data_IF_485346344684
#
_entry.id   IF_485346344684
#
_cell.length_a   1.000
_cell.length_b   1.000
_cell.length_c   1.000
_cell.angle_alpha   90.00
_cell.angle_beta   90.00
_cell.angle_gamma   90.00
#
_symmetry.space_group_name_H-M   'P 1'
#
loop_
_entity.id
_entity.type
_entity.pdbx_description
1 polymer ?
#
# COMPACT_ATOMS: atom_id res chain seq x y z
N UNK A 1 -24.83 0.76 -1.02
CA UNK A 1 -23.28 1.98 -1.71
C UNK A 1 -23.61 2.96 -2.61
N UNK A 2 -23.19 3.60 -2.24
CA UNK A 2 -23.94 4.96 -2.84
C UNK A 2 -22.67 4.87 -4.25
N UNK A 3 -23.26 5.34 -5.27
CA UNK A 3 -22.48 5.04 -6.66
C UNK A 3 -20.56 5.74 -6.45
N UNK A 4 -20.62 7.08 -5.96
CA UNK A 4 -19.42 7.92 -5.97
C UNK A 4 -18.62 7.47 -4.84
N UNK A 5 -18.96 6.58 -4.04
CA UNK A 5 -17.88 5.32 -2.89
C UNK A 5 -17.17 4.86 -3.95
N UNK A 6 -18.05 4.03 -4.63
CA UNK A 6 -17.59 2.60 -5.24
C UNK A 6 -16.62 3.14 -6.69
N UNK A 7 -17.16 4.84 -7.38
CA UNK A 7 -15.85 5.04 -8.10
C UNK A 7 -14.94 5.22 -7.63
N UNK A 8 -14.47 5.85 -6.67
CA UNK A 8 -13.54 6.12 -5.50
C UNK A 8 -12.88 5.04 -5.29
N UNK A 9 -13.39 3.52 -5.43
CA UNK A 9 -12.39 2.97 -4.78
C UNK A 9 -12.08 1.99 -6.36
N UNK A 10 -12.68 1.99 -7.54
CA UNK A 10 -12.05 1.45 -8.58
C UNK A 10 -11.22 2.55 -9.46
N UNK A 11 -11.24 4.18 -8.60
CA UNK A 11 -10.08 4.59 -9.13
C UNK A 11 -8.78 4.59 -8.08
N UNK A 12 -9.12 3.82 -7.13
CA UNK A 12 -7.51 3.65 -6.01
C UNK A 12 -7.62 2.46 -6.61
N UNK A 13 -8.60 1.42 -7.06
CA UNK A 13 -7.55 -0.04 -7.12
C UNK A 13 -6.97 0.27 -8.64
N UNK A 14 -7.12 1.31 -9.75
CA UNK A 14 -6.54 1.75 -10.96
C UNK A 14 -5.49 2.02 -10.53
N UNK A 15 -5.33 3.11 -10.00
CA UNK A 15 -4.05 3.84 -9.22
C UNK A 15 -3.16 2.59 -8.35
N UNK A 16 -3.32 2.30 -8.08
CA UNK A 16 -2.57 0.39 -7.42
C UNK A 16 -2.07 -0.10 -8.54
N UNK A 17 -3.21 -0.87 -9.94
CA UNK A 17 -2.33 -1.19 -10.58
C UNK A 17 -1.46 -0.61 -11.36
N UNK A 18 -2.12 0.78 -12.18
CA UNK A 18 -0.40 1.56 -12.96
C UNK A 18 0.64 1.45 -11.96
N UNK A 19 0.69 1.47 -10.79
CA UNK A 19 2.03 1.75 -9.72
C UNK A 19 2.62 -0.09 -9.94
N UNK A 20 1.97 -0.87 -10.06
CA UNK A 20 2.74 -2.67 -10.07
C UNK A 20 2.97 -2.28 -11.64
N UNK A 21 2.29 -2.11 -12.48
CA UNK A 21 2.68 -1.88 -13.92
C UNK A 21 4.05 -0.69 -14.42
N UNK A 22 4.16 0.23 -13.35
CA UNK A 22 5.14 1.13 -13.58
C UNK A 22 6.33 0.39 -13.14
N UNK A 23 6.53 -0.82 -12.36
CA UNK A 23 7.58 -2.17 -12.41
C UNK A 23 8.58 -2.82 -13.23
N UNK A 24 7.57 -2.99 -14.49
CA UNK A 24 7.29 -3.33 -15.47
C UNK A 24 8.54 -2.59 -16.63
N UNK A 25 9.16 -1.11 -16.22
CA UNK A 25 9.61 -0.67 -16.92
C UNK A 25 10.88 -1.24 -18.42
N UNK A 26 11.54 -2.16 -17.56
CA UNK A 26 12.53 -2.86 -18.25
C UNK A 26 12.05 -3.76 -19.67
N UNK A 27 11.02 -3.91 -19.33
CA UNK A 27 9.46 -5.00 -20.27
C UNK A 27 9.28 -4.05 -21.66
N UNK A 28 8.36 -3.02 -21.11
CA UNK A 28 7.57 -2.18 -21.52
C UNK A 28 8.55 -0.60 -22.33
N UNK A 29 9.51 -0.44 -22.07
CA UNK A 29 9.62 0.68 -22.35
C UNK A 29 9.50 2.11 -21.62
N UNK A 30 10.10 3.56 -22.07
CA UNK A 30 10.07 4.63 -21.05
C UNK A 30 8.79 5.20 -21.54
N UNK A 31 8.06 5.09 -22.56
CA UNK A 31 7.26 6.07 -23.36
C UNK A 31 5.72 5.15 -22.66
N UNK A 32 5.77 3.75 -22.39
CA UNK A 32 4.61 3.27 -21.86
C UNK A 32 5.03 3.41 -20.28
N UNK A 33 5.73 3.32 -19.41
CA UNK A 33 6.36 3.98 -18.08
C UNK A 33 6.05 5.26 -18.27
N UNK A 34 6.42 6.56 -18.29
CA UNK A 34 5.80 7.85 -18.33
C UNK A 34 4.63 7.70 -18.43
N UNK A 35 3.80 7.48 -19.57
CA UNK A 35 1.85 6.88 -19.51
C UNK A 35 1.35 6.65 -18.50
N UNK A 36 2.20 5.42 -17.83
CA UNK A 36 1.25 4.68 -16.70
C UNK A 36 1.52 6.13 -15.55
N UNK A 37 2.96 6.08 -15.32
CA UNK A 37 3.26 7.07 -14.32
C UNK A 37 2.27 8.62 -13.98
N UNK A 38 1.84 9.35 -15.22
CA UNK A 38 1.28 10.37 -15.34
C UNK A 38 -0.32 9.81 -15.16
N UNK A 39 -0.40 8.79 -15.46
CA UNK A 39 -2.04 8.09 -15.26
C UNK A 39 -2.37 8.10 -14.07
N UNK A 40 -1.23 7.43 -12.96
CA UNK A 40 -1.12 7.16 -11.78
C UNK A 40 -1.39 7.98 -10.98
N UNK A 41 -0.09 9.44 -11.46
CA UNK A 41 -0.13 10.24 -10.69
C UNK A 41 -1.87 11.28 -10.52
N UNK A 42 -2.14 11.37 -11.63
CA UNK A 42 -3.43 11.93 -11.45
C UNK A 42 -4.67 11.24 -11.39
N UNK A 43 -4.77 9.99 -10.60
CA UNK A 43 -5.63 9.22 -9.99
C UNK A 43 -5.34 9.62 -8.73
N UNK A 44 -3.70 9.60 -8.08
CA UNK A 44 -3.57 9.92 -7.11
C UNK A 44 -3.96 11.45 -6.46
N UNK A 45 -3.89 12.35 -7.46
CA UNK A 45 -4.64 13.64 -7.12
C UNK A 45 -6.04 13.79 -6.83
N UNK A 46 -6.71 12.79 -7.81
CA UNK A 46 -8.05 12.68 -7.47
C UNK A 46 -8.31 11.93 -6.25
N UNK A 47 -7.98 11.29 -5.92
CA UNK A 47 -7.79 10.27 -4.40
C UNK A 47 -7.81 11.28 -3.48
N UNK A 48 -6.65 11.96 -3.73
CA UNK A 48 -6.24 13.48 -2.65
C UNK A 48 -7.29 14.13 -2.46
N UNK A 49 -7.99 14.54 -3.51
CA UNK A 49 -8.80 15.51 -3.72
C UNK A 49 -10.29 15.16 -2.77
N UNK A 50 -10.63 13.90 -3.07
CA UNK A 50 -11.85 13.04 -2.67
C UNK A 50 -11.94 12.81 -1.46
N UNK A 51 -11.01 12.69 -0.90
CA UNK A 51 -10.38 12.23 0.91
C UNK A 51 -9.57 13.82 1.69
N UNK A 52 -9.92 15.11 0.95
CA UNK A 52 -9.54 15.94 1.10
C UNK A 52 -10.18 16.57 2.53
N UNK A 53 -11.34 16.04 3.24
CA UNK A 53 -11.79 16.34 4.60
C UNK A 53 -10.93 14.83 5.52
N UNK A 54 -10.25 14.25 5.40
CA UNK A 54 -9.34 13.95 6.37
C UNK A 54 -8.78 14.60 6.67
N UNK A 55 -7.97 15.58 6.20
CA UNK A 55 -6.91 16.48 6.84
C UNK A 55 -7.50 17.58 7.67
N UNK A 56 -8.91 17.81 7.47
CA UNK A 56 -9.28 18.31 8.48
C UNK A 56 -9.89 17.74 9.76
N UNK A 57 -9.92 16.34 10.16
CA UNK A 57 -9.97 15.38 10.92
C UNK A 57 -8.58 14.93 11.87
N UNK A 58 -7.52 15.33 11.12
CA UNK A 58 -5.95 15.00 12.13
C UNK A 58 -5.90 15.43 13.23
N UNK A 59 -6.53 16.95 13.44
CA UNK A 59 -5.91 17.30 14.90
C UNK A 59 -7.09 16.86 16.17
N UNK A 60 -8.09 16.21 15.47
CA UNK A 60 -9.09 15.39 16.59
C UNK A 60 -8.72 13.96 16.54
N UNK A 61 -7.84 13.45 15.74
CA UNK A 61 -7.62 11.98 15.74
C UNK A 61 -6.65 11.69 16.50
N UNK A 62 -6.20 12.37 17.20
CA UNK A 62 -4.60 12.29 18.13
C UNK A 62 -4.57 11.28 19.26
N UNK A 63 -5.78 11.36 19.61
CA UNK A 63 -5.83 10.58 20.77
C UNK A 63 -5.62 9.10 21.22
N UNK A 64 -5.77 8.64 19.40
CA UNK A 64 -5.77 7.07 19.83
C UNK A 64 -5.04 6.84 18.85
N UNK A 65 -3.84 6.23 19.58
CA UNK A 65 -2.73 4.76 19.08
C UNK A 65 -2.89 4.58 17.86
N UNK A 66 -4.28 3.57 17.09
CA UNK A 66 -4.29 3.79 15.84
C UNK A 66 -4.95 4.46 14.80
N UNK A 67 -4.89 5.78 15.47
CA UNK A 67 -5.31 6.77 14.29
C UNK A 67 -3.92 7.86 14.34
N UNK A 68 -3.26 7.47 15.45
CA UNK A 68 -1.38 8.36 15.26
C UNK A 68 -0.78 7.53 14.11
N UNK A 69 -0.84 5.91 14.42
CA UNK A 69 -0.19 5.38 12.88
C UNK A 69 -0.71 5.31 11.51
N UNK A 70 -2.35 5.63 11.44
CA UNK A 70 -2.37 5.78 10.03
C UNK A 70 -2.41 7.14 9.66
N UNK A 71 -2.44 7.96 10.67
CA UNK A 71 -1.60 9.43 10.20
C UNK A 71 -0.58 9.70 9.79
N UNK A 72 0.44 8.58 10.66
CA UNK A 72 2.21 8.43 10.05
C UNK A 72 2.50 8.16 8.97
N UNK A 73 1.55 7.01 8.59
CA UNK A 73 1.43 6.03 7.48
C UNK A 73 0.74 6.96 6.34
N UNK A 74 -0.05 7.74 6.40
CA UNK A 74 -0.51 8.36 5.20
C UNK A 74 0.65 9.50 5.46
N UNK A 75 1.03 10.13 6.20
CA UNK A 75 2.08 11.53 5.57
C UNK A 75 3.03 10.34 4.82
N UNK A 76 3.95 9.84 5.36
CA UNK A 76 5.10 8.96 4.92
C UNK A 76 4.87 8.48 3.24
N UNK A 77 3.26 8.05 3.15
CA UNK A 77 3.19 7.55 1.43
C UNK A 77 2.96 8.94 0.75
N UNK A 78 2.35 10.05 1.24
CA UNK A 78 2.24 11.55 1.04
C UNK A 78 3.75 11.89 0.49
N UNK A 79 4.30 12.05 1.39
CA UNK A 79 6.14 12.22 1.12
C UNK A 79 6.94 11.13 0.29
N UNK A 80 6.61 9.83 -0.07
CA UNK A 80 7.14 9.05 -0.88
C UNK A 80 6.93 8.81 -2.13
N UNK A 81 5.27 9.25 -2.51
CA UNK A 81 4.45 9.78 -4.19
C UNK A 81 5.05 11.15 -4.07
N UNK A 82 5.63 11.87 -3.65
CA UNK A 82 5.59 13.14 -3.78
C UNK A 82 7.80 12.91 -4.24
N UNK A 83 8.39 12.40 -3.45
CA UNK A 83 9.81 12.06 -3.92
C UNK A 83 9.89 11.68 -5.33
N UNK A 84 8.83 10.43 -5.43
CA UNK A 84 8.32 9.68 -6.53
C UNK A 84 8.18 10.43 -7.83
N UNK A 85 7.25 11.12 -7.45
CA UNK A 85 7.10 12.38 -9.02
C UNK A 85 8.18 13.20 -9.16
N UNK A 86 8.81 13.52 -7.54
CA UNK A 86 9.81 14.70 -8.60
C UNK A 86 10.71 14.08 -9.36
N UNK A 87 11.73 12.90 -8.71
CA UNK A 87 12.39 11.68 -9.47
C UNK A 87 12.13 11.23 -10.78
N UNK A 88 10.64 11.23 -10.96
CA UNK A 88 9.67 10.89 -12.15
C UNK A 88 9.92 11.72 -13.31
N UNK A 89 9.71 13.08 -12.67
CA UNK A 89 9.81 14.53 -13.73
C UNK A 89 11.44 14.70 -14.31
N UNK A 90 12.00 14.59 -13.09
CA UNK A 90 13.69 14.95 -13.38
C UNK A 90 14.37 13.35 -14.10
N UNK A 91 13.84 12.27 -14.32
CA UNK A 91 14.43 11.27 -15.24
C UNK A 91 13.50 11.17 -16.67
N UNK A 92 12.49 12.03 -16.56
CA UNK A 92 11.69 12.33 -17.77
C UNK A 92 12.11 11.75 -19.28
N UNK A 93 12.32 11.11 -20.08
CA UNK A 93 12.51 11.49 -21.33
C UNK A 93 11.56 12.49 -22.40
N UNK A 94 11.00 12.49 -21.81
CA UNK A 94 9.49 13.53 -22.64
C UNK A 94 10.07 15.41 -22.43
N UNK A 95 11.15 15.36 -21.10
CA UNK A 95 11.08 16.60 -20.51
C UNK A 95 12.74 16.54 -20.75
N UNK A 96 13.00 15.59 -21.55
CA UNK A 96 15.02 15.77 -21.46
C UNK A 96 15.72 16.72 -22.16
N UNK A 97 14.56 17.61 -22.69
CA UNK A 97 15.29 18.79 -23.38
C UNK A 97 15.62 19.82 -22.37
N UNK A 98 14.68 19.71 -21.06
CA UNK A 98 15.26 20.81 -20.18
C UNK A 98 15.85 20.57 -19.19
N UNK A 99 15.46 18.83 -18.53
CA UNK A 99 15.85 18.46 -17.53
C UNK A 99 17.15 17.24 -17.27
N UNK A 100 17.88 16.92 -18.69
CA UNK A 100 18.25 16.26 -19.07
C UNK A 100 19.75 16.53 -17.92
N UNK A 101 19.94 17.73 -17.48
CA UNK A 101 21.30 18.25 -16.79
C UNK A 101 21.24 17.17 -15.09
N UNK A 102 19.88 17.03 -15.00
CA UNK A 102 19.38 16.94 -13.27
C UNK A 102 18.78 14.93 -13.25
N UNK A 103 18.89 14.17 -14.78
CA UNK A 103 18.74 12.71 -14.52
C UNK A 103 19.71 12.21 -14.50
N UNK A 104 20.96 12.58 -13.27
CA UNK A 104 21.75 11.71 -13.15
C UNK A 104 21.54 10.18 -12.32
N UNK A 105 22.46 9.63 -12.36
CA UNK A 105 22.06 8.24 -11.67
C UNK A 105 21.59 8.22 -10.75
N UNK A 106 22.32 9.11 -9.69
CA UNK A 106 21.67 9.03 -8.15
C UNK A 106 20.12 9.23 -7.83
N UNK A 107 19.67 10.05 -9.12
CA UNK A 107 18.07 10.53 -9.40
C UNK A 107 17.35 9.08 -10.00
N UNK A 108 18.02 8.09 -10.64
CA UNK A 108 17.54 7.25 -10.93
C UNK A 108 17.19 6.14 -9.87
N UNK A 109 18.40 6.20 -8.99
CA UNK A 109 18.62 4.97 -7.80
C UNK A 109 17.18 5.76 -6.80
N UNK A 110 17.54 6.94 -6.18
CA UNK A 110 16.10 7.54 -5.46
C UNK A 110 15.04 7.24 -6.11
N UNK A 111 14.47 7.08 -7.29
CA UNK A 111 13.53 6.65 -7.56
C UNK A 111 12.85 5.28 -7.88
N UNK A 112 14.08 4.68 -8.22
CA UNK A 112 13.97 2.98 -8.11
C UNK A 112 13.75 2.51 -6.38
N UNK A 113 14.58 3.68 -5.57
CA UNK A 113 14.04 3.24 -3.93
C UNK A 113 12.74 3.73 -3.39
N UNK A 114 12.67 5.28 -3.79
CA UNK A 114 11.51 5.48 -3.37
C UNK A 114 9.99 5.03 -4.48
N UNK A 115 10.08 4.01 -5.59
CA UNK A 115 8.85 3.03 -5.65
C UNK A 115 8.96 2.07 -4.66
N UNK A 116 9.94 1.50 -4.98
CA UNK A 116 10.04 0.08 -3.21
C UNK A 116 9.32 0.50 -2.42
N UNK A 117 9.68 1.65 -1.68
CA UNK A 117 9.41 2.12 -0.86
C UNK A 117 7.55 2.17 -0.18
N UNK A 118 7.29 3.12 -1.78
CA UNK A 118 5.81 3.19 -2.04
C UNK A 118 5.13 2.22 -2.29
N UNK A 119 5.53 0.91 -2.99
CA UNK A 119 5.11 -0.06 -3.11
C UNK A 119 4.79 -0.62 -1.50
N UNK A 120 5.51 -0.88 -0.18
CA UNK A 120 5.46 -1.16 0.65
C UNK A 120 4.86 -0.61 1.58
N UNK A 121 5.07 0.77 1.37
CA UNK A 121 3.71 1.70 2.31
C UNK A 121 2.23 1.40 1.75
N UNK A 122 2.50 1.68 0.29
CA UNK A 122 0.60 1.46 -0.03
C UNK A 122 0.17 0.07 0.66
N UNK A 123 0.67 -1.04 0.45
CA UNK A 123 0.17 -2.40 1.09
C UNK A 123 0.19 -2.36 2.68
N UNK A 124 0.92 -1.32 3.66
CA UNK A 124 0.57 -1.12 4.79
C UNK A 124 -0.46 -0.42 4.89
N UNK A 125 -0.90 0.66 3.96
CA UNK A 125 -1.98 1.55 3.88
C UNK A 125 -3.48 0.60 3.29
N UNK A 126 -3.40 -0.49 2.99
CA UNK A 126 -4.25 -0.64 2.10
C UNK A 126 -4.73 -1.88 3.45
N UNK A 127 -3.72 -2.55 3.85
CA UNK A 127 -4.05 -3.33 5.72
C UNK A 127 -4.79 -2.57 6.58
N UNK A 128 -4.23 -1.23 6.62
CA UNK A 128 -5.08 -0.73 7.85
C UNK A 128 -6.21 -0.60 7.25
N UNK A 129 -7.04 -0.73 5.79
CA UNK A 129 -8.02 -0.21 5.73
C UNK A 129 -9.21 -1.28 5.07
N UNK A 130 -8.25 -2.25 5.54
CA UNK A 130 -8.87 -3.94 4.87
C UNK A 130 -10.36 -4.24 6.09
N UNK A 131 -10.53 -3.82 7.51
CA UNK A 131 -11.88 -3.78 7.56
C UNK A 131 -13.28 -3.50 6.53
N UNK A 132 -12.13 -1.94 6.56
CA UNK A 132 -13.42 -1.25 5.52
C UNK A 132 -13.70 -2.28 4.21
N UNK A 133 -12.80 -2.91 3.13
CA UNK A 133 -12.33 -3.37 2.26
C UNK A 133 -13.47 -4.68 2.37
N UNK A 134 -13.28 -5.23 3.08
CA UNK A 134 -13.72 -6.62 3.78
C UNK A 134 -15.49 -6.50 3.94
N UNK A 135 -15.67 -5.60 4.83
CA UNK A 135 -17.37 -5.01 4.48
C UNK A 135 -18.14 -4.60 3.27
N UNK A 136 -17.17 -4.01 2.46
CA UNK A 136 -17.86 -3.70 0.67
C UNK A 136 -17.68 -5.04 0.26
N UNK A 137 -16.62 -5.68 -0.21
CA UNK A 137 -16.78 -7.22 -0.28
C UNK A 137 -17.83 -7.96 0.22
N UNK A 138 -18.42 -8.14 1.52
CA UNK A 138 -19.31 -8.91 1.61
C UNK A 138 -20.96 -8.24 1.10
N UNK A 139 -20.82 -6.94 0.97
CA UNK A 139 -21.92 -6.05 0.94
C UNK A 139 -22.34 -6.72 -1.01
N UNK A 140 -21.24 -6.34 -1.48
CA UNK A 140 -20.96 -6.85 -2.98
C UNK A 140 -21.48 -8.19 -3.29
N UNK A 141 -21.16 -9.09 -2.65
CA UNK A 141 -21.42 -10.70 -2.76
C UNK A 141 -22.90 -11.11 -2.02
N UNK A 142 -23.30 -9.94 -1.24
CA UNK A 142 -24.51 -11.10 -0.69
C UNK A 142 -23.95 -11.62 0.74
N UNK A 143 -22.70 -11.71 1.03
CA UNK A 143 -22.72 -12.52 2.35
C UNK A 143 -23.16 -12.14 3.59
N UNK A 144 -24.01 -12.49 4.11
CA UNK A 144 -24.47 -11.92 5.55
C UNK A 144 -24.54 -13.02 6.50
N UNK A 145 -23.81 -14.03 6.30
CA UNK A 145 -23.54 -15.11 6.96
C UNK A 145 -22.21 -15.22 7.98
N UNK A 146 -21.69 -14.99 8.75
CA UNK A 146 -20.47 -15.74 9.24
C UNK A 146 -20.07 -17.29 9.34
N UNK A 147 -19.03 -17.58 7.99
CA UNK A 147 -18.81 -18.99 7.83
C UNK A 147 -17.34 -19.50 8.35
N UNK A 148 -17.68 -20.24 10.00
CA UNK A 148 -15.69 -20.77 10.12
C UNK A 148 -15.48 -21.12 9.37
N UNK A 149 -15.93 -21.89 8.10
CA UNK A 149 -14.97 -22.54 6.91
C UNK A 149 -14.48 -21.71 6.23
N UNK A 150 -15.40 -20.69 5.35
CA UNK A 150 -15.09 -19.68 4.77
C UNK A 150 -13.82 -18.75 5.74
N UNK A 151 -13.56 -18.48 6.92
CA UNK A 151 -13.10 -17.81 7.88
C UNK A 151 -11.52 -18.60 7.87
N UNK A 152 -11.86 -19.54 8.35
CA UNK A 152 -10.63 -20.88 7.77
C UNK A 152 -9.83 -20.59 6.91
N UNK A 153 -10.57 -21.13 5.47
CA UNK A 153 -10.37 -20.48 4.25
C UNK A 153 -9.52 -19.65 3.56
N UNK A 154 -9.98 -18.41 4.43
CA UNK A 154 -9.13 -17.16 3.84
C UNK A 154 -8.11 -17.30 4.45
N UNK A 155 -7.78 -17.58 5.79
CA UNK A 155 -6.67 -17.65 7.10
C UNK A 155 -5.85 -18.55 6.10
N UNK A 156 -5.95 -19.68 5.73
CA UNK A 156 -5.14 -20.61 5.14
C UNK A 156 -4.87 -20.07 3.57
N UNK A 157 -5.25 -19.07 2.84
CA UNK A 157 -5.17 -18.53 1.92
C UNK A 157 -3.95 -17.16 1.94
N UNK A 158 -4.29 -16.28 3.03
CA UNK A 158 -3.31 -15.36 3.64
C UNK A 158 -2.31 -15.89 4.09
N UNK A 159 -2.11 -16.78 4.90
CA UNK A 159 -0.86 -17.67 5.16
C UNK A 159 0.07 -17.94 4.26
N UNK A 160 -0.40 -18.50 2.84
CA UNK A 160 -0.10 -19.09 1.51
C UNK A 160 1.13 -17.72 0.94
N UNK A 161 -0.07 -16.55 0.89
CA UNK A 161 0.35 -15.94 0.21
C UNK A 161 1.25 -14.96 1.27
N UNK A 162 1.42 -15.14 2.58
CA UNK A 162 2.76 -14.51 3.48
C UNK A 162 3.94 -15.48 3.38
N UNK A 163 3.65 -17.06 3.59
CA UNK A 163 5.01 -17.49 3.21
C UNK A 163 5.70 -17.36 1.46
N UNK A 164 4.79 -17.16 0.24
CA UNK A 164 5.10 -17.17 -0.87
C UNK A 164 5.64 -15.50 -0.90
N UNK A 165 4.88 -14.61 0.46
CA UNK A 165 6.06 -13.56 -0.41
C UNK A 165 7.15 -12.82 0.77
N UNK A 166 7.13 -13.59 1.50
CA UNK A 166 8.49 -14.15 2.45
C UNK A 166 9.60 -14.15 1.38
N UNK A 167 9.03 -15.62 0.63
CA UNK A 167 9.88 -16.01 -0.38
C UNK A 167 10.46 -15.24 -1.60
N UNK A 168 9.16 -14.48 -2.06
CA UNK A 168 9.57 -13.35 -3.11
C UNK A 168 10.25 -12.18 -2.78
N UNK A 169 10.55 -12.00 -1.48
CA UNK A 169 11.18 -10.78 -0.68
C UNK A 169 12.41 -10.97 -0.99
N UNK A 170 13.11 -12.38 -0.79
CA UNK A 170 14.43 -12.88 -1.39
C UNK A 170 14.62 -12.44 -2.56
N UNK A 171 13.76 -13.43 -3.29
CA UNK A 171 13.82 -13.59 -4.79
C UNK A 171 14.18 -12.22 -5.59
N UNK A 172 13.54 -11.36 -4.80
CA UNK A 172 13.63 -9.63 -5.32
C UNK A 172 14.42 -9.06 -5.35
N UNK A 173 15.30 -9.94 -4.17
CA UNK A 173 15.91 -8.91 -2.72
C UNK A 173 15.58 -7.38 -2.71
N UNK A 174 14.25 -7.49 -2.39
CA UNK A 174 13.75 -6.49 -1.21
C UNK A 174 14.81 -5.20 -0.65
N UNK A 175 15.06 -6.48 0.58
CA UNK A 175 15.88 -5.45 1.25
C UNK A 175 16.99 -4.71 0.65
N UNK A 176 17.89 -5.42 -0.64
CA UNK A 176 18.85 -4.46 -1.25
C UNK A 176 18.20 -3.40 -1.78
N UNK A 177 17.53 -3.29 -2.86
CA UNK A 177 16.76 -2.29 -3.23
C UNK A 177 15.94 -1.47 -2.03
N UNK A 178 15.21 -1.75 -1.26
CA UNK A 178 14.78 -0.60 0.09
C UNK A 178 15.99 -0.13 0.75
N UNK A 179 17.29 -0.40 1.08
CA UNK A 179 18.49 -0.45 1.72
C UNK A 179 19.53 0.52 0.61
N UNK A 180 18.98 1.26 -0.80
CA UNK A 180 19.65 2.26 -1.89
C UNK A 180 20.58 1.13 -2.14
N UNK A 181 21.19 -0.57 -1.98
CA UNK A 181 22.31 -1.17 -2.09
C UNK A 181 21.52 -1.98 -3.80
N UNK A 182 23.24 -1.16 -4.71
CA UNK A 182 23.33 -1.81 -6.01
C UNK A 182 23.12 -2.82 -5.91
N UNK A 183 22.37 -3.45 -7.02
CA UNK A 183 22.12 -4.91 -7.36
C UNK A 183 22.29 -4.67 -9.08
N UNK A 184 22.83 -5.53 -9.57
CA UNK A 184 23.19 -6.08 -11.05
C UNK A 184 21.70 -7.28 -11.02
N UNK A 185 21.22 -7.44 -10.17
CA UNK A 185 19.87 -8.71 -10.53
C UNK A 185 18.75 -7.82 -10.90
N UNK A 186 18.74 -7.79 -12.20
CA UNK A 186 17.44 -7.81 -12.44
C UNK A 186 16.22 -8.78 -12.80
N UNK A 187 15.51 -8.85 -12.72
CA UNK A 187 14.29 -9.61 -13.22
C UNK A 187 14.48 -9.81 -14.51
N UNK A 188 15.03 -11.02 -15.29
CA UNK A 188 14.59 -11.62 -16.75
C UNK A 188 13.21 -11.45 -16.90
N UNK A 189 12.93 -10.58 -17.44
CA UNK A 189 11.79 -10.73 -18.42
C UNK A 189 11.49 -11.06 -19.70
N UNK A 190 12.39 -11.88 -20.03
CA UNK A 190 12.39 -12.88 -21.06
C UNK A 190 11.75 -13.79 -20.80
N UNK A 191 11.68 -14.60 -19.65
CA UNK A 191 11.71 -15.52 -18.65
C UNK A 191 10.66 -15.77 -18.57
N UNK A 192 9.69 -14.72 -17.84
CA UNK A 192 8.54 -14.42 -17.29
C UNK A 192 7.85 -13.42 -16.69
N UNK A 193 6.82 -12.53 -17.86
CA UNK A 193 6.44 -11.26 -16.70
C UNK A 193 5.59 -11.43 -15.59
N UNK A 194 4.72 -12.38 -15.65
CA UNK A 194 3.97 -13.18 -14.97
C UNK A 194 4.10 -13.33 -13.62
N UNK A 195 5.44 -14.01 -13.83
CA UNK A 195 6.39 -14.69 -12.25
C UNK A 195 6.74 -13.18 -11.68
N UNK A 196 7.21 -12.33 -12.31
CA UNK A 196 7.29 -10.89 -11.81
C UNK A 196 6.06 -10.22 -10.76
N UNK A 197 5.01 -9.89 -11.59
CA UNK A 197 4.03 -8.99 -11.11
C UNK A 197 3.16 -10.30 -9.57
N UNK A 198 3.28 -11.64 -9.91
CA UNK A 198 3.34 -12.72 -8.70
C UNK A 198 3.81 -12.06 -7.79
N UNK A 199 5.29 -12.05 -7.69
CA UNK A 199 6.09 -11.84 -6.43
C UNK A 199 5.76 -10.57 -6.28
N UNK A 200 5.79 -9.80 -6.97
CA UNK A 200 4.97 -8.29 -6.25
C UNK A 200 3.80 -8.04 -5.55
N UNK A 201 2.74 -8.76 -5.79
CA UNK A 201 1.51 -9.15 -5.28
C UNK A 201 1.76 -9.68 -3.87
N UNK A 202 2.65 -10.75 -4.07
CA UNK A 202 2.89 -11.72 -3.19
C UNK A 202 3.62 -10.63 -1.80
N UNK A 203 4.12 -9.74 -1.88
CA UNK A 203 5.05 -9.07 -1.51
C UNK A 203 4.04 -8.00 -0.64
N UNK A 204 3.47 -7.34 -1.69
CA UNK A 204 1.91 -6.71 -1.02
C UNK A 204 1.35 -7.42 -0.28
N UNK A 205 0.86 -8.34 -0.46
CA UNK A 205 0.13 -9.73 0.47
C UNK A 205 0.48 -9.47 1.35
N UNK A 206 1.90 -9.94 1.86
CA UNK A 206 2.67 -9.95 3.17
C UNK A 206 2.00 -8.67 3.44
N UNK A 207 2.94 -7.49 3.52
CA UNK A 207 2.99 -6.09 4.27
C UNK A 207 1.34 -5.89 4.89
N UNK A 208 0.46 -6.21 4.05
CA UNK A 208 -1.19 -6.13 3.77
C UNK A 208 -2.02 -6.94 5.04
N UNK A 209 -1.42 -8.66 5.23
CA UNK A 209 -1.57 -8.93 6.40
C UNK A 209 -1.03 -8.95 7.31
N UNK A 210 0.55 -8.65 7.21
CA UNK A 210 0.95 -8.22 8.85
C UNK A 210 0.72 -7.08 8.95
N UNK A 211 -0.15 -5.65 8.40
CA UNK A 211 -0.55 -4.65 8.94
C UNK A 211 -1.81 -4.78 9.60
N UNK A 212 -2.85 -6.29 8.81
CA UNK A 212 -4.08 -5.91 9.55
C UNK A 212 -3.90 -7.32 10.87
N UNK A 213 -3.04 -8.18 10.70
CA UNK A 213 -3.08 -8.93 11.81
C UNK A 213 -2.36 -8.14 13.32
N UNK A 214 -1.72 -7.30 12.92
CA UNK A 214 -0.79 -5.91 13.93
C UNK A 214 -1.80 -5.33 14.39
N UNK A 215 -2.76 -4.92 13.88
CA UNK A 215 -3.31 -3.83 14.11
C UNK A 215 -4.21 -4.51 15.55
N UNK A 216 -5.36 -5.82 14.31
CA UNK A 216 -6.13 -6.60 15.37
C UNK A 216 -5.66 -7.24 16.65
N UNK A 217 -4.32 -7.13 16.68
CA UNK A 217 -3.89 -7.58 17.95
C UNK A 217 -3.59 -6.26 18.95
N UNK A 218 -3.38 -5.05 18.41
CA UNK A 218 -3.11 -3.79 18.80
C UNK A 218 -4.34 -3.48 19.91
N UNK A 219 -5.44 -3.66 19.20
CA UNK A 219 -6.99 -3.06 19.30
C UNK A 219 -7.11 -4.25 20.59
N UNK A 220 -7.03 -5.15 19.98
CA UNK A 220 -7.71 -6.35 21.53
C UNK A 220 -6.79 -5.87 22.68
N UNK A 221 -5.51 -5.80 22.43
CA UNK A 221 -4.68 -5.68 23.84
C UNK A 221 -5.11 -4.69 24.64
N UNK A 222 -5.81 -3.06 23.67
CA UNK A 222 -6.24 -2.07 24.21
C UNK A 222 -7.15 -1.79 25.28
N UNK A 223 -7.79 -3.08 24.25
CA UNK A 223 -9.45 -3.20 24.53
C UNK A 223 -9.47 -4.25 26.07
N UNK A 224 -8.39 -5.18 26.32
CA UNK A 224 -8.23 -6.07 27.53
C UNK A 224 -7.89 -5.24 28.75
N UNK A 225 -7.02 -3.89 28.69
CA UNK A 225 -6.58 -2.92 29.16
C UNK A 225 -7.78 -2.01 29.82
N UNK A 226 -9.29 -2.05 29.40
CA UNK A 226 -9.89 -0.69 29.53
C UNK A 226 -10.87 -1.68 29.76
N UNK A 227 -11.27 -2.96 30.40
CA UNK A 227 -12.63 -3.24 31.01
C UNK A 227 -12.05 -3.83 32.64
N UNK A 228 -13.02 -3.69 33.25
CA UNK A 228 -12.87 -2.37 34.40
C UNK A 228 -12.63 -2.72 35.98
N UNK A 229 -11.86 -1.69 36.63
CA UNK A 229 -12.00 -1.68 38.10
C UNK A 229 -13.55 -1.96 38.32
N UNK A 230 -13.72 -3.04 38.90
CA UNK A 230 -15.17 -2.99 39.70
C UNK A 230 -15.04 -1.80 40.57
N UNK A 231 -16.49 -1.46 40.62
CA UNK A 231 -17.12 -0.23 41.26
C UNK A 231 -17.26 -1.40 42.94
N UNK A 232 -16.77 -1.02 43.66
CA UNK A 232 -17.07 -1.76 44.94
C UNK A 232 -18.77 -1.47 45.49
N UNK A 233 -19.60 -2.48 45.66
CA UNK A 233 -20.46 -2.36 46.07
C UNK A 233 -20.98 -2.13 47.82
N UNK A 234 -20.27 -0.55 48.16
CA UNK A 234 -20.59 -0.34 49.79
C UNK A 234 -20.98 1.23 49.12
N UNK A 235 -22.13 1.72 49.82
CA UNK A 235 -23.14 1.70 50.82
C UNK A 235 -24.69 2.01 50.08
N UNK A 236 -25.39 1.26 50.17
CA UNK A 236 -27.21 1.26 50.29
C UNK A 236 -26.88 0.72 51.98
N UNK A 237 -26.91 1.76 52.96
CA UNK A 237 -27.97 1.92 54.12
C UNK A 237 -28.25 3.51 54.53
#
# INVERSE_FOLDING_TARGET
MTPVFLSRLVFDLGAAGLLLFGFSYWWLGNVAHELAGTAMFVLVIVHNGFNRRWYGTVPKARREARALFNIAVTFLLILAMLALLVTSVLISNALSGVMSAYAGFTVRQLHTLAAYWVLVIVSVHLGLRWPMLMGVSCKLTGISQPSAIRTLVLRLIALAIAVFGVWSSFELAIGTKLSMQMTLDWWNFEASVASFFVHCMAIAGLYMCLTYYIMKWLQKSMRKTASPTAIPEEVRQ
#
